data_IF_764431210833
#
_entry.id   IF_764431210833
#
_cell.length_a   1.000
_cell.length_b   1.000
_cell.length_c   1.000
_cell.angle_alpha   90.00
_cell.angle_beta   90.00
_cell.angle_gamma   90.00
#
_symmetry.space_group_name_H-M   'P 1'
#
loop_
_entity.id
_entity.type
_entity.pdbx_description
1 polymer ?
#
# COMPACT_ATOMS: atom_id res chain seq x y z
N UNK A 1 45.88 -49.22 28.47
CA UNK A 1 44.85 -48.69 29.17
C UNK A 1 44.55 -47.72 27.58
N UNK A 2 43.35 -47.65 26.80
CA UNK A 2 43.13 -46.86 25.84
C UNK A 2 42.21 -45.87 26.54
N UNK A 3 42.90 -44.80 26.18
CA UNK A 3 42.34 -43.29 25.99
C UNK A 3 41.54 -43.03 25.13
N UNK A 4 39.99 -43.35 25.37
CA UNK A 4 39.26 -42.42 24.33
C UNK A 4 38.73 -41.20 24.17
N UNK A 5 39.56 -40.56 22.96
CA UNK A 5 39.62 -39.25 23.07
C UNK A 5 38.35 -38.59 23.33
N UNK A 6 37.90 -37.73 23.97
CA UNK A 6 36.55 -37.25 23.49
C UNK A 6 36.43 -35.79 23.07
N UNK A 7 35.70 -36.51 22.20
CA UNK A 7 35.43 -34.82 20.88
C UNK A 7 34.66 -34.11 21.21
N UNK A 8 35.45 -32.79 22.34
CA UNK A 8 34.63 -31.96 22.60
C UNK A 8 34.15 -30.47 21.64
N UNK A 9 34.18 -30.77 20.42
CA UNK A 9 33.88 -30.00 18.74
C UNK A 9 32.44 -30.51 18.44
N UNK A 10 32.03 -31.51 18.80
CA UNK A 10 30.72 -32.11 18.08
C UNK A 10 29.27 -31.45 18.43
N UNK A 11 29.60 -30.92 20.05
CA UNK A 11 28.18 -30.14 20.24
C UNK A 11 27.65 -28.59 19.54
N UNK A 12 28.92 -27.97 18.77
CA UNK A 12 28.86 -26.44 18.41
C UNK A 12 28.15 -26.55 16.88
N UNK A 13 28.33 -27.79 16.19
CA UNK A 13 27.81 -28.16 15.22
C UNK A 13 26.52 -28.36 14.73
N UNK A 14 25.92 -29.53 15.96
CA UNK A 14 24.47 -29.33 15.98
C UNK A 14 23.65 -28.58 16.62
N UNK A 15 23.93 -27.24 17.30
CA UNK A 15 23.45 -26.19 17.65
C UNK A 15 23.78 -25.06 16.69
N UNK A 16 24.50 -25.47 15.79
CA UNK A 16 24.56 -24.68 15.08
C UNK A 16 23.26 -24.76 13.31
N UNK A 17 23.36 -26.18 13.17
CA UNK A 17 22.16 -26.93 12.40
C UNK A 17 20.94 -26.38 12.59
N UNK A 18 20.66 -26.97 14.27
CA UNK A 18 19.40 -26.39 14.76
C UNK A 18 18.73 -24.55 14.53
N UNK A 19 20.48 -23.94 14.99
CA UNK A 19 19.75 -22.31 14.66
C UNK A 19 19.52 -22.04 13.01
N UNK A 20 20.35 -22.83 12.15
CA UNK A 20 19.89 -22.86 10.71
C UNK A 20 18.50 -23.05 10.20
N UNK A 21 17.91 -24.20 11.03
CA UNK A 21 16.59 -24.62 10.82
C UNK A 21 16.19 -23.82 11.12
N UNK A 22 15.86 -23.37 12.62
CA UNK A 22 14.95 -21.99 13.02
C UNK A 22 15.00 -21.09 12.31
N UNK A 23 15.96 -20.68 11.59
CA UNK A 23 16.33 -19.06 11.02
C UNK A 23 15.53 -19.52 9.79
N UNK A 24 15.38 -20.44 9.06
CA UNK A 24 14.75 -20.62 8.03
C UNK A 24 12.69 -20.90 8.25
N UNK A 25 12.63 -21.56 9.33
CA UNK A 25 11.46 -21.69 9.88
C UNK A 25 10.86 -20.10 9.85
N UNK A 26 11.69 -19.55 10.48
CA UNK A 26 11.19 -17.29 11.34
C UNK A 26 10.83 -16.89 9.69
N UNK A 27 11.90 -16.97 8.60
CA UNK A 27 11.83 -16.34 7.37
C UNK A 27 10.67 -16.60 6.63
N UNK A 28 10.24 -18.20 6.75
CA UNK A 28 8.65 -18.28 6.17
C UNK A 28 7.45 -18.09 6.76
N UNK A 29 7.75 -17.64 8.42
CA UNK A 29 6.67 -17.49 9.02
C UNK A 29 6.12 -15.79 8.64
N UNK A 30 7.50 -15.13 8.99
CA UNK A 30 7.42 -13.87 8.50
C UNK A 30 6.78 -13.42 7.28
N UNK A 31 7.51 -13.95 6.34
CA UNK A 31 7.10 -13.99 4.68
C UNK A 31 5.63 -14.01 4.59
N UNK A 32 4.99 -15.20 5.33
CA UNK A 32 3.16 -15.26 5.13
C UNK A 32 2.63 -14.28 6.06
N UNK A 33 2.99 -14.02 7.23
CA UNK A 33 2.45 -13.21 8.21
C UNK A 33 2.53 -11.47 7.82
N UNK A 34 3.74 -11.44 7.09
CA UNK A 34 3.94 -10.14 6.20
C UNK A 34 2.82 -9.50 5.54
N UNK A 35 2.49 -10.70 4.48
CA UNK A 35 0.88 -10.14 3.51
C UNK A 35 -0.36 -9.97 4.63
N UNK A 36 -0.21 -10.76 5.46
CA UNK A 36 -1.80 -11.14 5.87
C UNK A 36 -2.18 -9.25 7.20
N UNK A 37 -1.04 -9.15 7.53
CA UNK A 37 -0.65 -8.13 8.57
C UNK A 37 -0.97 -6.73 7.19
N UNK A 38 -0.08 -6.44 6.33
CA UNK A 38 -0.51 -5.07 5.21
C UNK A 38 -1.92 -5.12 5.01
N UNK A 39 -3.05 -6.40 4.46
CA UNK A 39 -4.24 -6.18 3.84
C UNK A 39 -4.95 -5.99 5.33
N UNK A 40 -4.91 -6.33 6.34
CA UNK A 40 -5.71 -6.29 7.37
C UNK A 40 -5.87 -4.52 7.96
N UNK A 41 -3.80 -3.62 7.82
CA UNK A 41 -4.20 -2.49 8.33
C UNK A 41 -4.59 -2.00 7.27
N UNK A 42 -4.21 -1.98 5.59
CA UNK A 42 -5.29 -1.18 4.95
C UNK A 42 -6.58 -1.53 4.93
N UNK A 43 -7.11 -2.52 5.08
CA UNK A 43 -8.55 -2.51 5.10
C UNK A 43 -9.23 -1.65 6.70
N UNK A 44 -8.96 -1.98 7.57
CA UNK A 44 -8.97 -0.72 8.47
C UNK A 44 -8.44 0.57 8.32
N UNK A 45 -7.40 1.32 7.74
CA UNK A 45 -7.23 2.68 7.28
C UNK A 45 -8.40 3.04 6.38
N UNK A 46 -8.50 2.10 5.20
CA UNK A 46 -9.23 2.49 4.38
C UNK A 46 -11.07 2.46 4.60
N UNK A 47 -11.30 1.87 5.51
CA UNK A 47 -12.21 2.05 6.55
C UNK A 47 -12.44 3.15 7.23
N UNK A 48 -11.61 3.79 8.01
CA UNK A 48 -11.45 4.47 8.48
C UNK A 48 -11.74 6.55 7.66
N UNK A 49 -10.41 5.60 6.68
CA UNK A 49 -10.36 6.89 5.54
C UNK A 49 -11.64 6.59 4.16
N UNK A 50 -12.45 5.89 4.61
CA UNK A 50 -13.37 5.94 3.73
C UNK A 50 -13.09 5.72 2.58
N UNK A 51 -12.20 5.51 1.58
CA UNK A 51 -11.50 5.07 0.78
C UNK A 51 -11.30 3.48 -0.13
N UNK A 52 -12.35 2.96 0.27
CA UNK A 52 -11.91 1.69 -0.17
C UNK A 52 -12.71 1.40 -1.35
N UNK A 53 -12.18 1.65 -3.06
CA UNK A 53 -13.02 1.61 -4.16
C UNK A 53 -12.95 -0.26 -4.37
N UNK A 54 -13.91 -1.21 -4.23
CA UNK A 54 -13.88 -2.79 -4.37
C UNK A 54 -14.11 -2.67 -5.86
N UNK A 55 -13.96 -2.48 -7.04
CA UNK A 55 -14.22 -3.17 -8.17
C UNK A 55 -14.02 -4.28 -8.73
N UNK A 56 -14.80 -5.12 -9.60
CA UNK A 56 -14.81 -6.22 -9.79
C UNK A 56 -13.29 -6.58 -10.90
N UNK A 57 -11.96 -7.54 -9.57
CA UNK A 57 -11.17 -7.84 -10.32
C UNK A 57 -10.28 -7.28 -9.06
N UNK A 58 -9.48 -6.12 -9.58
CA UNK A 58 -8.53 -5.73 -9.11
C UNK A 58 -8.88 -4.34 -7.27
N UNK A 59 -9.09 -4.63 -6.08
CA UNK A 59 -9.20 -4.08 -5.05
C UNK A 59 -8.46 -2.95 -5.04
N UNK A 60 -8.43 -1.62 -4.63
CA UNK A 60 -7.52 -0.30 -4.96
C UNK A 60 -8.23 0.18 -2.95
N UNK A 61 -6.76 0.12 -2.08
CA UNK A 61 -7.40 0.33 -0.58
C UNK A 61 -6.47 1.66 -0.87
N UNK A 62 -7.34 3.11 -0.62
CA UNK A 62 -5.97 4.30 -0.54
C UNK A 62 -5.86 4.18 1.28
N UNK A 63 -4.85 4.29 1.72
CA UNK A 63 -4.59 4.50 2.78
C UNK A 63 -4.34 6.16 3.24
N UNK A 64 -3.73 6.64 3.07
CA UNK A 64 -3.74 8.46 3.27
C UNK A 64 -3.69 9.08 1.11
N UNK A 65 -3.74 10.40 1.39
CA UNK A 65 -4.39 10.66 -0.26
C UNK A 65 -3.97 12.31 0.74
N UNK A 66 -2.75 13.17 -0.01
CA UNK A 66 -2.78 14.63 -0.22
C UNK A 66 -3.07 14.84 -1.76
N UNK A 67 -4.00 15.94 -1.73
CA UNK A 67 -5.10 16.79 -2.78
C UNK A 67 -4.32 17.82 -2.15
N UNK A 68 -3.86 18.73 -2.86
CA UNK A 68 -3.48 20.10 -2.69
C UNK A 68 -4.49 20.53 -4.15
N UNK A 69 -5.71 21.27 -3.96
CA UNK A 69 -6.41 22.01 -5.13
C UNK A 69 -6.23 23.35 -4.64
N UNK A 70 -6.10 24.06 -5.29
CA UNK A 70 -5.97 25.85 -5.76
C UNK A 70 -7.20 26.23 -6.86
N UNK A 71 -8.21 27.45 -6.89
CA UNK A 71 -8.70 27.70 -7.45
C UNK A 71 -7.94 29.10 -7.86
N UNK A 72 -8.28 29.74 -9.46
CA UNK A 72 -8.03 31.34 -10.00
C UNK A 72 -9.09 31.25 -11.01
N UNK A 73 -9.84 32.54 -11.03
CA UNK A 73 -11.25 32.76 -11.61
C UNK A 73 -11.95 31.46 -11.81
N UNK A 74 -12.37 31.31 -12.68
CA UNK A 74 -13.33 29.84 -13.27
C UNK A 74 -13.07 28.54 -13.33
N UNK A 75 -11.22 28.77 -13.09
CA UNK A 75 -10.82 27.16 -13.41
C UNK A 75 -10.09 27.03 -11.67
N UNK A 76 -10.03 25.37 -11.44
CA UNK A 76 -9.68 25.03 -10.11
C UNK A 76 -8.57 24.12 -10.45
N UNK A 77 -7.50 24.29 -10.14
CA UNK A 77 -6.25 23.27 -10.51
C UNK A 77 -6.18 22.48 -9.08
N UNK A 78 -6.11 21.20 -9.76
CA UNK A 78 -5.80 19.96 -8.64
C UNK A 78 -4.17 20.16 -9.13
N UNK A 79 -2.78 20.57 -8.39
CA UNK A 79 -1.38 20.99 -8.70
C UNK A 79 -0.50 19.93 -8.07
N UNK A 80 -0.85 19.19 -6.98
CA UNK A 80 -0.16 18.27 -5.99
C UNK A 80 -0.97 16.93 -5.43
N UNK A 81 -0.88 15.69 -5.82
CA UNK A 81 -1.24 14.80 -4.68
C UNK A 81 -0.76 13.92 -5.10
N UNK A 82 0.17 13.18 -3.99
CA UNK A 82 0.49 11.72 -3.37
C UNK A 82 -0.85 10.77 -2.64
N UNK A 83 -0.44 9.41 -3.10
CA UNK A 83 -1.39 8.36 -2.85
C UNK A 83 -0.72 7.54 -1.96
N UNK A 84 -1.04 6.44 -0.63
CA UNK A 84 -0.28 5.56 -0.58
C UNK A 84 -1.54 4.39 -0.81
N UNK A 85 -1.33 3.70 -1.71
CA UNK A 85 -2.49 2.70 -1.93
C UNK A 85 -1.93 1.22 -2.02
N UNK A 86 -2.92 0.25 -1.60
CA UNK A 86 -2.94 -0.74 -1.35
C UNK A 86 -3.29 -1.82 -2.72
N UNK A 87 -2.92 -2.29 -3.68
CA UNK A 87 -3.70 -3.33 -4.78
C UNK A 87 -3.85 -4.24 -4.41
N UNK A 88 -5.14 -4.72 -3.99
CA UNK A 88 -5.35 -6.83 -3.91
C UNK A 88 -5.73 -7.08 -5.45
N UNK A 89 -5.80 -7.97 -5.71
CA UNK A 89 -6.40 -9.37 -6.72
C UNK A 89 -7.06 -10.33 -5.80
N UNK A 90 -8.58 -10.16 -5.98
CA UNK A 90 -9.49 -11.00 -5.43
C UNK A 90 -9.23 -11.22 -3.79
N UNK A 91 -8.46 -10.20 -3.24
CA UNK A 91 -8.41 -10.00 -2.16
C UNK A 91 -6.56 -10.60 -1.33
N UNK A 92 -6.27 -10.69 -2.52
CA UNK A 92 -4.59 -11.50 -1.94
C UNK A 92 -3.76 -9.94 -2.25
N UNK A 93 -2.53 -9.95 -1.08
CA UNK A 93 -1.65 -8.41 -1.34
C UNK A 93 -1.22 -9.02 -2.90
N UNK A 94 -1.38 -7.75 -3.99
CA UNK A 94 -0.53 -8.00 -5.24
C UNK A 94 1.45 -7.84 -4.72
N UNK A 95 2.17 -8.49 -4.81
CA UNK A 95 3.70 -8.06 -4.08
C UNK A 95 4.13 -7.52 -5.30
N UNK A 96 3.97 -7.79 -6.94
CA UNK A 96 5.04 -7.04 -7.80
C UNK A 96 3.93 -6.90 -9.54
N UNK A 97 4.40 -6.06 -9.95
CA UNK A 97 3.68 -5.86 -11.27
C UNK A 97 3.28 -4.39 -11.39
N UNK A 98 2.33 -4.18 -11.94
CA UNK A 98 1.50 -2.74 -12.15
C UNK A 98 0.09 -2.51 -11.97
N UNK A 99 -0.66 -2.17 -11.98
CA UNK A 99 -1.76 -1.92 -11.94
C UNK A 99 -2.43 -0.11 -12.52
N UNK A 100 -3.65 -0.18 -12.89
CA UNK A 100 -3.96 1.56 -13.31
C UNK A 100 -5.26 1.79 -12.28
N UNK A 101 -4.90 2.32 -11.31
CA UNK A 101 -5.92 3.36 -10.14
C UNK A 101 -6.93 3.98 -11.29
N UNK A 102 -7.97 4.16 -11.38
CA UNK A 102 -8.34 5.01 -12.32
C UNK A 102 -9.23 6.46 -11.04
N UNK A 103 -9.21 7.59 -11.96
CA UNK A 103 -9.45 8.35 -10.99
C UNK A 103 -10.16 9.20 -11.90
N UNK A 104 -11.66 10.37 -11.09
CA UNK A 104 -12.63 11.39 -11.54
C UNK A 104 -12.56 12.34 -10.72
N UNK A 105 -12.18 13.89 -11.50
CA UNK A 105 -12.39 14.94 -11.07
C UNK A 105 -13.45 15.47 -11.86
N UNK A 106 -14.85 16.22 -11.26
CA UNK A 106 -15.46 16.95 -12.02
C UNK A 106 -15.96 17.19 -13.40
N UNK A 107 -15.90 15.02 -13.59
CA UNK A 107 -15.88 14.71 -15.12
C UNK A 107 -14.84 14.82 -15.65
N UNK A 108 -13.50 14.81 -15.30
CA UNK A 108 -12.68 14.47 -15.79
C UNK A 108 -12.20 13.33 -15.65
N UNK A 109 -11.93 12.05 -15.89
CA UNK A 109 -11.64 11.03 -15.85
C UNK A 109 -9.79 10.26 -16.65
N UNK A 110 -9.04 9.95 -15.90
CA UNK A 110 -8.08 9.44 -16.32
C UNK A 110 -8.25 7.52 -14.95
N UNK A 111 -6.66 7.68 -15.48
CA UNK A 111 -5.74 6.77 -14.65
C UNK A 111 -3.90 6.65 -14.28
N UNK A 112 -3.78 6.44 -13.07
CA UNK A 112 -2.71 7.01 -12.79
C UNK A 112 -1.69 5.79 -12.86
N UNK A 113 -0.75 5.05 -13.08
CA UNK A 113 0.14 3.86 -12.93
C UNK A 113 0.75 3.91 -11.71
N UNK A 114 0.13 2.43 -10.69
CA UNK A 114 0.77 2.32 -9.88
C UNK A 114 1.40 1.15 -10.53
N UNK A 115 2.90 1.82 -9.41
CA UNK A 115 3.86 0.44 -9.34
C UNK A 115 4.38 -0.16 -8.10
N UNK A 116 3.96 -1.67 -8.18
CA UNK A 116 3.90 -2.79 -6.87
C UNK A 116 5.55 -3.09 -7.17
N UNK A 117 6.59 -2.95 -5.72
CA UNK A 117 7.51 -3.05 -5.76
C UNK A 117 7.94 -3.81 -4.62
N UNK A 118 7.21 -4.83 -4.29
CA UNK A 118 7.36 -5.85 -3.36
C UNK A 118 7.26 -5.75 -1.51
N UNK A 119 6.73 -3.94 -1.40
CA UNK A 119 6.64 -3.40 -0.12
C UNK A 119 5.39 -3.59 0.23
N UNK A 120 4.15 -3.64 -0.56
CA UNK A 120 2.64 -4.09 -0.39
C UNK A 120 2.15 -2.94 -0.42
N UNK A 121 2.50 -1.83 -0.02
CA UNK A 121 2.38 0.13 -0.33
C UNK A 121 2.94 0.70 -1.78
N UNK A 122 2.09 0.75 -2.47
CA UNK A 122 2.44 1.67 -3.59
C UNK A 122 2.19 3.58 -3.49
N UNK A 123 3.64 4.47 -3.46
CA UNK A 123 3.09 5.29 -3.48
C UNK A 123 2.74 6.09 -4.90
N UNK A 124 1.58 6.75 -5.28
CA UNK A 124 1.30 7.21 -6.62
C UNK A 124 1.40 9.15 -6.44
N UNK A 125 1.60 9.30 -7.72
CA UNK A 125 1.34 10.99 -7.81
C UNK A 125 0.24 10.94 -8.77
N UNK A 126 -0.56 11.76 -8.53
CA UNK A 126 -1.66 12.02 -9.19
C UNK A 126 -1.49 13.22 -10.29
N UNK A 127 -1.07 13.14 -11.52
CA UNK A 127 -1.41 14.30 -12.41
C UNK A 127 -2.16 15.54 -12.12
N UNK A 128 -1.46 16.88 -12.43
CA UNK A 128 -2.18 18.08 -12.30
C UNK A 128 -3.37 17.75 -13.42
N UNK A 129 -4.80 18.34 -12.31
CA UNK A 129 -6.01 18.44 -13.21
C UNK A 129 -6.59 19.41 -13.07
N UNK A 130 -6.67 20.13 -14.45
CA UNK A 130 -7.37 21.22 -14.21
C UNK A 130 -9.12 21.46 -14.67
N UNK A 131 -9.98 21.75 -13.80
CA UNK A 131 -11.55 22.09 -14.36
C UNK A 131 -12.32 22.80 -13.59
N UNK A 132 -13.52 23.28 -13.99
CA UNK A 132 -14.07 24.33 -13.60
C UNK A 132 -14.44 24.25 -12.31
N UNK A 133 -14.24 25.71 -11.45
CA UNK A 133 -14.12 25.76 -10.18
C UNK A 133 -16.71 26.08 -10.10
N UNK A 134 -17.15 25.81 -8.44
CA UNK A 134 -15.92 25.25 -7.60
C UNK A 134 -15.87 23.78 -7.60
N UNK A 135 -14.82 23.75 -6.85
CA UNK A 135 -14.46 21.83 -6.44
C UNK A 135 -15.33 21.75 -4.78
N UNK A 136 -15.66 20.75 -4.80
CA UNK A 136 -16.10 19.84 -3.47
C UNK A 136 -14.90 19.21 -3.22
N UNK A 137 -14.38 18.98 -2.43
CA UNK A 137 -13.69 17.83 -1.36
C UNK A 137 -14.20 17.28 -0.26
N UNK A 138 -14.98 16.07 -0.15
CA UNK A 138 -15.16 15.57 0.65
C UNK A 138 -14.88 14.55 1.14
N UNK A 139 -14.33 14.57 2.55
CA UNK A 139 -13.20 13.73 3.50
C UNK A 139 -14.88 12.45 3.69
N UNK A 140 -14.23 11.10 4.12
CA UNK A 140 -15.14 9.97 5.12
C UNK A 140 -15.65 10.99 6.18
N UNK A 141 -15.16 11.37 6.57
CA UNK A 141 -15.66 11.94 7.96
C UNK A 141 -16.28 13.09 7.96
N UNK A 142 -17.42 13.43 6.39
CA UNK A 142 -18.12 14.25 6.20
C UNK A 142 -17.65 15.56 5.98
N UNK A 143 -15.60 15.73 6.42
CA UNK A 143 -15.25 17.51 6.07
C UNK A 143 -15.59 17.63 4.57
N UNK A 144 -16.19 18.86 4.83
CA UNK A 144 -16.10 19.33 2.97
C UNK A 144 -15.06 20.73 2.94
N UNK A 145 -14.17 20.31 1.93
CA UNK A 145 -13.29 21.88 1.68
C UNK A 145 -14.26 21.79 0.39
N UNK A 146 -14.14 23.11 0.09
CA UNK A 146 -14.87 23.71 -1.19
C UNK A 146 -13.66 24.76 -1.75
N UNK A 147 -13.07 24.54 -3.05
CA UNK A 147 -12.52 25.20 -3.43
C UNK A 147 -12.95 26.32 -4.65
N UNK A 148 -12.78 27.19 -4.02
CA UNK A 148 -13.45 28.78 -4.92
C UNK A 148 -12.37 29.04 -6.24
N UNK A 149 -13.03 30.04 -6.87
CA UNK A 149 -12.49 30.73 -8.17
C UNK A 149 -11.15 31.50 -7.01
#
# INVERSE_FOLDING_TARGET
MKISKKEEGQGLVEYALVLVLVAVAIILILTLLGSTVVVTYARVMGGLSGQSLTMSGDEYIILEADIQASGSGDTCNITGGSAKVVVLNDGALQTEGSANLPYSVNGTSGSVSVTIDGSGISEINFPSVSTGCPIVLTNPHGYRQVINP
#
